data_IF_944898856921
#
_entry.id   IF_944898856921
#
_cell.length_a   1.000
_cell.length_b   1.000
_cell.length_c   1.000
_cell.angle_alpha   90.00
_cell.angle_beta   90.00
_cell.angle_gamma   90.00
#
_symmetry.space_group_name_H-M   'P 1'
#
loop_
_entity.id
_entity.type
_entity.pdbx_description
1 polymer ?
#
# COMPACT_ATOMS: atom_id res chain seq x y z
N UNK A 1 -24.70 6.60 13.56
CA UNK A 1 -23.60 6.47 13.52
C UNK A 1 -22.94 7.93 14.33
N UNK A 2 -21.64 7.98 15.40
CA UNK A 2 -21.04 9.12 15.56
C UNK A 2 -19.81 8.92 15.55
N UNK A 3 -20.09 10.19 14.69
CA UNK A 3 -18.36 10.77 14.32
C UNK A 3 -18.03 12.21 14.88
N UNK A 4 -16.60 12.13 15.21
CA UNK A 4 -16.03 13.60 15.60
C UNK A 4 -17.12 13.96 17.07
N UNK A 5 -17.57 13.29 17.77
CA UNK A 5 -18.73 13.46 19.29
C UNK A 5 -19.87 13.83 18.68
N UNK A 6 -20.30 13.66 17.46
CA UNK A 6 -21.49 14.34 16.97
C UNK A 6 -22.39 12.93 16.40
N UNK A 7 -23.76 12.53 17.24
CA UNK A 7 -24.17 11.91 16.81
C UNK A 7 -25.40 11.65 15.18
N UNK A 8 -25.42 11.06 14.48
CA UNK A 8 -26.54 11.35 13.32
C UNK A 8 -26.01 10.47 12.21
N UNK A 9 -26.85 10.49 10.91
CA UNK A 9 -26.71 9.71 9.55
C UNK A 9 -25.76 10.38 8.83
N UNK A 10 -25.69 10.05 7.44
CA UNK A 10 -24.94 10.86 6.21
C UNK A 10 -25.27 12.12 6.37
N UNK A 11 -26.89 12.16 6.08
CA UNK A 11 -27.25 13.50 5.74
C UNK A 11 -26.90 14.52 6.59
N UNK A 12 -27.45 14.29 7.89
CA UNK A 12 -26.79 15.12 9.10
C UNK A 12 -25.49 15.56 8.66
N UNK A 13 -23.96 14.47 8.43
CA UNK A 13 -23.11 15.28 8.11
C UNK A 13 -22.80 15.70 6.93
N UNK A 14 -23.44 15.52 6.07
CA UNK A 14 -23.55 16.54 4.66
C UNK A 14 -23.71 17.88 5.47
N UNK A 15 -25.12 18.33 5.93
CA UNK A 15 -25.31 19.56 6.43
C UNK A 15 -24.06 20.05 7.28
N UNK A 16 -23.23 19.21 8.20
CA UNK A 16 -22.53 19.89 9.13
C UNK A 16 -20.95 20.37 8.39
N UNK A 17 -20.37 19.85 7.15
CA UNK A 17 -19.54 19.55 6.30
C UNK A 17 -19.81 21.03 5.36
N UNK A 18 -18.97 21.83 4.89
CA UNK A 18 -18.84 22.60 3.49
C UNK A 18 -18.37 21.84 2.32
N UNK A 19 -17.63 20.84 2.53
CA UNK A 19 -17.47 19.77 1.20
C UNK A 19 -16.84 18.56 2.13
N UNK A 20 -17.65 17.28 1.10
CA UNK A 20 -17.70 15.71 1.72
C UNK A 20 -16.67 15.77 1.94
N UNK A 21 -15.58 15.58 1.13
CA UNK A 21 -13.95 15.43 1.38
C UNK A 21 -13.48 15.70 2.59
N UNK A 22 -13.78 16.33 3.70
CA UNK A 22 -13.41 16.30 5.17
C UNK A 22 -14.00 15.18 6.05
N UNK A 23 -14.93 14.22 5.25
CA UNK A 23 -15.26 13.26 6.29
C UNK A 23 -14.82 12.16 5.35
N UNK A 24 -15.31 12.27 4.19
CA UNK A 24 -15.28 11.27 3.52
C UNK A 24 -14.60 11.48 1.77
N UNK A 25 -13.49 10.71 1.49
CA UNK A 25 -12.46 11.45 0.59
C UNK A 25 -11.16 10.49 0.19
N UNK A 26 -10.90 10.66 -0.82
CA UNK A 26 -9.48 9.80 -1.28
C UNK A 26 -8.67 11.59 -1.89
N UNK A 27 -7.48 11.18 -1.36
CA UNK A 27 -6.47 12.19 -1.98
C UNK A 27 -4.69 11.56 -2.11
N UNK A 28 -4.31 11.94 -3.47
CA UNK A 28 -2.84 11.75 -4.05
C UNK A 28 -2.18 12.69 -3.71
N UNK A 29 -0.70 12.34 -3.24
CA UNK A 29 -0.08 13.16 -2.60
C UNK A 29 1.25 12.89 -2.67
N UNK A 30 2.95 13.63 -2.79
CA UNK A 30 4.05 12.84 -2.55
C UNK A 30 4.53 13.51 -1.50
N UNK A 31 5.45 12.81 -0.92
CA UNK A 31 6.37 13.72 -0.16
C UNK A 31 7.70 14.19 -0.79
N UNK A 32 7.96 15.62 -0.79
CA UNK A 32 8.69 16.21 -1.32
C UNK A 32 10.41 16.48 -0.67
N UNK A 33 10.45 15.75 0.61
CA UNK A 33 11.49 16.19 1.48
C UNK A 33 11.88 14.61 2.28
N UNK A 34 13.18 14.69 2.75
CA UNK A 34 13.74 13.27 3.81
C UNK A 34 13.52 12.12 3.12
N UNK A 35 13.72 10.92 3.64
CA UNK A 35 13.30 9.29 3.30
C UNK A 35 12.79 9.01 2.06
N UNK A 36 11.44 9.83 2.97
CA UNK A 36 10.12 9.69 1.93
C UNK A 36 10.23 10.60 0.48
N UNK A 37 11.04 11.22 0.33
CA UNK A 37 11.05 11.92 -0.90
C UNK A 37 10.28 11.11 -2.68
N UNK A 38 9.27 11.87 -3.01
CA UNK A 38 9.23 10.77 -4.37
C UNK A 38 8.08 10.08 -4.25
N UNK A 39 7.84 9.64 -2.71
CA UNK A 39 6.99 8.74 -2.15
C UNK A 39 5.59 9.11 -2.35
N UNK A 40 4.80 8.17 -3.55
CA UNK A 40 3.36 8.95 -3.71
C UNK A 40 2.49 7.65 -2.94
N UNK A 41 1.73 8.49 -1.76
CA UNK A 41 0.79 8.03 -0.63
C UNK A 41 -0.42 8.54 -1.58
N UNK A 42 -1.43 7.23 -1.25
CA UNK A 42 -2.89 7.77 -1.19
C UNK A 42 -3.55 7.86 -0.05
N UNK A 43 -4.12 8.84 0.53
CA UNK A 43 -5.23 8.60 1.93
C UNK A 43 -6.56 8.52 1.60
N UNK A 44 -7.13 7.88 2.45
CA UNK A 44 -8.61 7.56 1.92
C UNK A 44 -9.07 7.68 3.70
N UNK A 45 -10.66 7.93 3.64
CA UNK A 45 -10.80 8.41 5.03
C UNK A 45 -12.36 8.41 4.61
N UNK A 46 -13.02 7.90 5.60
CA UNK A 46 -14.28 7.18 5.94
C UNK A 46 -15.43 8.02 6.85
N UNK A 47 -14.36 9.27 7.44
CA UNK A 47 -15.04 9.39 8.87
C UNK A 47 -14.51 8.61 9.91
N UNK A 48 -14.25 7.54 10.39
CA UNK A 48 -13.96 6.16 11.08
C UNK A 48 -12.28 6.23 11.07
N UNK A 49 -12.34 5.23 9.89
CA UNK A 49 -11.03 5.17 9.40
C UNK A 49 -10.38 6.28 8.32
N UNK A 50 -8.94 6.36 8.76
CA UNK A 50 -8.54 6.93 7.90
C UNK A 50 -7.08 5.96 7.43
N UNK A 51 -6.78 5.63 5.84
CA UNK A 51 -5.79 4.85 5.63
C UNK A 51 -4.81 5.86 4.96
N UNK A 52 -3.49 5.30 4.49
CA UNK A 52 -1.97 5.89 3.90
C UNK A 52 -1.49 4.82 3.49
N UNK A 53 -2.08 4.67 1.85
CA UNK A 53 -1.44 3.75 0.75
C UNK A 53 -0.28 3.62 0.33
N UNK A 54 0.65 3.20 0.95
CA UNK A 54 2.11 3.32 0.27
C UNK A 54 2.23 3.26 -1.68
N UNK A 55 1.73 4.32 -2.12
CA UNK A 55 1.81 3.76 -4.10
C UNK A 55 3.16 2.86 -4.38
N UNK A 56 4.00 3.89 -4.14
CA UNK A 56 5.11 3.33 -4.58
C UNK A 56 5.94 2.02 -3.93
N UNK A 57 5.18 1.60 -3.53
CA UNK A 57 5.71 -0.04 -2.39
C UNK A 57 4.40 -0.97 -2.11
N UNK A 58 4.36 -1.68 -3.67
CA UNK A 58 3.41 -2.99 -3.97
C UNK A 58 1.78 -2.31 -3.42
N UNK A 59 1.74 -1.47 -3.19
CA UNK A 59 0.33 -0.85 -2.90
C UNK A 59 -0.11 -1.05 -1.22
N UNK A 60 1.20 -1.25 -0.89
CA UNK A 60 1.06 -1.77 0.92
C UNK A 60 0.06 -0.12 1.68
N UNK A 61 -0.65 -0.81 3.30
CA UNK A 61 -1.38 0.05 3.77
C UNK A 61 -0.14 0.39 4.90
N UNK A 62 0.51 1.64 4.60
CA UNK A 62 1.09 1.88 5.76
C UNK A 62 0.46 2.25 6.78
N UNK A 63 -0.28 3.59 7.16
CA UNK A 63 -0.47 4.13 8.03
C UNK A 63 -1.69 3.55 8.02
N UNK A 64 -2.57 3.61 9.16
CA UNK A 64 -4.06 2.85 9.52
C UNK A 64 -4.63 3.77 11.23
N UNK A 65 -5.05 4.69 10.98
CA UNK A 65 -5.54 5.41 12.05
C UNK A 65 -7.14 5.00 12.47
N UNK A 66 -7.43 4.92 13.42
CA UNK A 66 -8.83 5.01 13.72
C UNK A 66 -9.25 5.97 14.89
N UNK A 67 -10.14 6.46 14.75
CA UNK A 67 -10.71 7.89 15.18
C UNK A 67 -9.38 8.25 15.69
N UNK A 68 -8.14 8.94 14.86
CA UNK A 68 -6.96 9.45 15.13
C UNK A 68 -6.05 8.92 15.70
N UNK A 69 -6.48 7.55 16.08
CA UNK A 69 -5.52 6.84 16.97
C UNK A 69 -4.75 5.71 16.18
N UNK A 70 -3.35 5.76 16.02
CA UNK A 70 -2.39 4.88 14.82
C UNK A 70 -2.83 3.59 15.58
N UNK A 71 -2.51 2.61 14.58
CA UNK A 71 -3.02 1.17 14.62
C UNK A 71 -2.25 0.19 13.88
N UNK A 72 -1.41 0.62 13.49
CA UNK A 72 -0.07 0.18 12.90
C UNK A 72 1.23 0.27 13.51
N UNK A 73 2.54 -0.92 13.22
CA UNK A 73 3.57 -1.30 14.15
C UNK A 73 4.49 -0.03 12.85
N UNK A 74 4.92 0.76 13.22
CA UNK A 74 6.46 1.43 12.68
C UNK A 74 7.73 1.50 12.79
N UNK A 75 8.18 0.47 11.94
CA UNK A 75 9.76 -0.31 12.17
C UNK A 75 10.75 1.03 12.24
N UNK A 76 11.96 0.71 13.21
CA UNK A 76 13.07 1.64 13.27
C UNK A 76 13.36 2.65 11.88
N UNK A 77 13.02 2.00 10.95
CA UNK A 77 13.35 2.60 9.75
C UNK A 77 12.92 3.60 9.44
N UNK A 78 11.82 3.80 10.18
CA UNK A 78 10.91 4.69 9.72
C UNK A 78 9.88 4.63 7.61
N UNK A 79 9.01 5.60 7.68
CA UNK A 79 8.68 5.62 6.03
C UNK A 79 9.62 6.35 4.99
N UNK A 80 10.18 5.26 4.40
CA UNK A 80 11.24 5.82 3.25
C UNK A 80 10.09 5.00 1.62
N UNK A 81 10.88 5.89 0.85
CA UNK A 81 10.60 5.19 -0.55
C UNK A 81 11.43 4.00 -0.80
N UNK A 82 10.78 3.03 -1.69
CA UNK A 82 11.15 1.95 -1.58
C UNK A 82 12.27 2.07 -2.74
N UNK A 83 12.43 2.92 -3.32
CA UNK A 83 13.93 2.87 -4.10
C UNK A 83 15.00 3.92 -3.63
N UNK A 84 14.77 4.16 -2.46
CA UNK A 84 15.93 5.31 -1.45
C UNK A 84 17.65 4.31 -1.81
N UNK A 85 16.91 3.16 -1.62
CA UNK A 85 18.78 2.16 -1.75
C UNK A 85 18.21 1.05 -2.79
N UNK A 86 18.96 0.52 -3.09
CA UNK A 86 19.26 -0.55 -4.32
C UNK A 86 19.72 -1.44 -2.83
N UNK A 87 18.46 -2.23 -2.47
CA UNK A 87 18.73 -3.33 -1.47
C UNK A 87 19.64 -4.83 -1.72
N UNK A 88 19.94 -4.98 -3.08
CA UNK A 88 20.60 -6.24 -3.62
C UNK A 88 22.33 -5.29 -3.93
N UNK A 89 22.50 -3.95 -3.88
CA UNK A 89 23.79 -2.85 -3.90
C UNK A 89 24.12 -2.98 -2.40
N UNK A 90 23.24 -3.03 -1.38
CA UNK A 90 23.90 -2.74 -0.24
C UNK A 90 24.01 -4.03 0.59
N UNK A 91 23.39 -4.50 0.72
CA UNK A 91 23.13 -6.06 1.06
C UNK A 91 23.12 -7.14 0.29
N UNK A 92 23.98 -8.07 0.26
CA UNK A 92 24.66 -9.11 -0.86
C UNK A 92 23.94 -10.69 -0.41
N UNK A 93 23.40 -10.27 0.55
CA UNK A 93 22.48 -11.75 1.01
C UNK A 93 20.95 -11.28 0.91
N UNK A 94 20.50 -10.45 0.47
CA UNK A 94 19.16 -10.33 0.25
C UNK A 94 18.19 -9.62 1.43
N UNK A 95 18.85 -9.11 2.25
CA UNK A 95 18.23 -8.30 3.50
C UNK A 95 18.46 -7.21 3.28
N UNK A 96 18.83 -6.23 2.51
CA UNK A 96 18.79 -4.75 2.39
C UNK A 96 17.10 -4.47 2.35
N UNK A 97 16.06 -5.17 2.03
CA UNK A 97 14.56 -5.15 2.03
C UNK A 97 14.28 -4.28 3.45
N UNK A 98 14.93 -4.42 5.00
CA UNK A 98 14.75 -4.04 6.12
C UNK A 98 15.29 -2.73 5.90
N UNK A 99 16.43 -2.34 5.39
CA UNK A 99 16.50 -1.23 5.54
C UNK A 99 15.73 -0.14 5.20
N UNK A 100 15.02 -0.65 4.21
CA UNK A 100 13.53 0.29 4.02
C UNK A 100 12.17 -0.23 4.32
N UNK A 101 11.91 -1.42 4.71
CA UNK A 101 11.08 -1.70 5.26
C UNK A 101 10.25 -1.05 6.49
N UNK A 102 9.15 -0.47 6.76
CA UNK A 102 9.20 0.76 7.31
C UNK A 102 7.97 0.30 8.53
N UNK A 103 7.56 -1.34 8.45
CA UNK A 103 6.45 -2.17 8.97
C UNK A 103 4.89 -1.47 8.09
N UNK A 104 4.15 -0.89 9.19
CA UNK A 104 2.94 -0.57 8.26
C UNK A 104 1.91 -1.46 8.75
N UNK A 105 0.62 -1.22 8.45
CA UNK A 105 -1.03 -1.80 8.72
C UNK A 105 -0.70 -3.42 8.59
N UNK A 106 -0.81 -3.27 6.86
CA UNK A 106 -0.43 -4.49 6.09
C UNK A 106 0.72 -4.17 4.86
N UNK A 107 1.81 -5.00 4.66
CA UNK A 107 2.92 -5.33 4.07
C UNK A 107 2.65 -6.21 3.36
N UNK A 108 3.04 -5.99 2.05
CA UNK A 108 3.00 -6.84 0.47
C UNK A 108 2.81 -8.20 0.92
N UNK A 109 2.53 -8.86 -0.21
CA UNK A 109 1.99 -9.99 -0.05
C UNK A 109 2.97 -10.80 -0.56
N UNK A 110 4.17 -10.52 -1.28
CA UNK A 110 5.43 -11.61 -1.54
C UNK A 110 5.34 -12.90 -2.73
N UNK A 111 4.35 -11.69 -3.70
CA UNK A 111 3.80 -13.13 -5.19
C UNK A 111 5.09 -14.23 -5.12
N UNK A 112 6.06 -13.79 -5.08
CA UNK A 112 7.28 -14.54 -5.52
C UNK A 112 7.75 -15.31 -4.66
N UNK A 113 8.16 -14.87 -3.26
CA UNK A 113 8.36 -14.95 -2.14
C UNK A 113 7.91 -14.13 -0.77
N UNK A 114 8.23 -14.64 0.18
CA UNK A 114 7.63 -14.76 1.54
C UNK A 114 9.02 -15.15 2.56
N UNK A 115 9.53 -13.98 3.49
CA UNK A 115 10.38 -14.47 4.02
C UNK A 115 11.83 -14.15 4.57
N UNK A 116 12.46 -14.69 4.85
CA UNK A 116 13.95 -14.62 4.83
C UNK A 116 14.83 -15.16 3.49
N UNK A 117 15.76 -14.29 2.81
CA UNK A 117 16.33 -14.58 1.54
C UNK A 117 16.55 -16.25 1.30
N UNK A 118 16.14 -16.83 0.53
CA UNK A 118 16.23 -17.79 -0.13
C UNK A 118 16.99 -18.04 -1.79
N UNK A 119 18.00 -18.94 -1.36
CA UNK A 119 18.26 -19.45 -2.97
C UNK A 119 17.11 -21.04 -3.89
N UNK A 120 16.52 -20.08 -4.90
CA UNK A 120 15.54 -21.38 -5.74
C UNK A 120 16.39 -21.93 -6.95
N UNK A 121 16.06 -23.21 -7.28
CA UNK A 121 16.23 -23.24 -8.79
C UNK A 121 15.88 -22.52 -9.74
N UNK A 122 16.96 -22.04 -10.91
CA UNK A 122 16.73 -20.54 -11.62
C UNK A 122 15.23 -21.39 -12.28
N UNK A 123 14.55 -21.04 -12.08
CA UNK A 123 12.78 -20.74 -12.99
C UNK A 123 12.66 -20.18 -14.17
N UNK A 124 14.05 -18.98 -14.32
CA UNK A 124 13.62 -18.30 -15.47
C UNK A 124 14.80 -19.00 -16.52
N UNK A 125 14.42 -18.57 -17.77
CA UNK A 125 15.62 -19.15 -18.84
C UNK A 125 16.67 -17.74 -19.38
N UNK A 126 17.28 -17.56 -18.16
CA UNK A 126 18.40 -16.82 -17.98
C UNK A 126 19.09 -17.74 -18.21
N UNK A 127 20.35 -17.75 -19.64
CA UNK A 127 21.45 -18.98 -19.78
C UNK A 127 22.68 -18.64 -18.61
N UNK A 128 23.27 -19.78 -18.56
CA UNK A 128 24.23 -19.83 -17.45
C UNK A 128 24.00 -19.67 -15.89
N UNK A 129 22.71 -19.51 -15.79
CA UNK A 129 22.01 -19.15 -14.40
C UNK A 129 21.82 -20.62 -13.90
N UNK A 130 22.52 -21.28 -12.95
CA UNK A 130 21.71 -22.49 -12.28
C UNK A 130 20.96 -22.18 -11.12
N UNK A 131 20.77 -21.18 -10.28
CA UNK A 131 19.76 -20.42 -9.26
C UNK A 131 19.52 -18.93 -9.15
N UNK A 132 19.04 -18.92 -8.17
CA UNK A 132 18.19 -16.85 -8.50
C UNK A 132 18.52 -17.00 -6.82
N UNK A 133 18.81 -15.83 -6.07
CA UNK A 133 18.49 -15.83 -5.10
C UNK A 133 17.18 -14.95 -4.77
N UNK A 134 16.39 -14.82 -3.94
CA UNK A 134 15.03 -14.39 -3.08
C UNK A 134 15.58 -13.85 -2.76
N UNK A 135 14.90 -11.89 -2.80
CA UNK A 135 15.03 -11.32 -1.25
C UNK A 135 13.88 -11.62 -0.69
N UNK A 136 14.05 -11.20 1.01
CA UNK A 136 12.65 -10.92 2.01
C UNK A 136 11.85 -9.79 0.59
N UNK A 137 11.00 -10.64 0.97
CA UNK A 137 9.38 -9.93 0.73
C UNK A 137 9.54 -9.78 -1.01
N UNK A 138 9.88 -10.55 -1.68
CA UNK A 138 10.01 -10.32 -2.53
C UNK A 138 9.94 -8.80 -3.81
N UNK A 139 9.73 -9.17 -5.16
CA UNK A 139 10.16 -7.71 -5.75
C UNK A 139 8.93 -7.44 -5.68
N UNK A 140 7.91 -7.74 -5.69
CA UNK A 140 6.63 -6.92 -5.71
C UNK A 140 6.64 -5.62 -4.48
N UNK A 141 7.26 -5.99 -3.52
CA UNK A 141 7.34 -4.89 -2.44
C UNK A 141 8.09 -3.73 -3.02
N UNK A 142 9.31 -3.56 -3.47
CA UNK A 142 9.17 -2.39 -4.11
C UNK A 142 8.91 -1.51 -5.63
N UNK A 143 8.30 -2.54 -5.71
CA UNK A 143 7.13 -2.23 -7.36
C UNK A 143 6.05 -1.30 -7.27
N UNK A 144 6.34 -0.13 -7.77
CA UNK A 144 5.29 0.94 -8.10
C UNK A 144 4.05 0.44 -8.57
N UNK A 145 3.02 1.36 -8.26
CA UNK A 145 1.41 0.42 -8.58
C UNK A 145 0.68 1.90 -9.50
N UNK A 146 0.08 0.93 -10.34
CA UNK A 146 -0.60 2.22 -11.48
C UNK A 146 -2.23 2.36 -10.40
N UNK A 147 -2.62 3.56 -10.10
CA UNK A 147 -3.84 3.73 -9.59
C UNK A 147 -5.02 3.48 -10.76
N UNK A 148 -5.65 2.70 -11.26
CA UNK A 148 -6.52 2.43 -12.34
C UNK A 148 -7.80 3.40 -11.87
N UNK A 149 -8.48 3.32 -10.91
CA UNK A 149 -9.84 3.63 -10.54
C UNK A 149 -9.83 4.66 -8.54
N UNK A 150 -10.29 5.53 -8.49
CA UNK A 150 -10.65 6.05 -7.47
C UNK A 150 -12.21 6.05 -7.74
N UNK A 151 -12.80 5.60 -6.72
CA UNK A 151 -14.46 6.54 -7.40
C UNK A 151 -15.16 6.68 -5.65
N UNK A 152 -15.13 7.83 -5.12
CA UNK A 152 -15.82 8.22 -3.80
C UNK A 152 -17.38 9.08 -4.24
N UNK A 153 -18.18 7.68 -3.50
CA UNK A 153 -19.35 8.23 -4.09
C UNK A 153 -20.28 8.45 -2.75
N UNK A 154 -20.51 9.90 -2.89
CA UNK A 154 -20.92 10.46 -1.87
C UNK A 154 -22.67 9.89 -1.56
N UNK A 155 -23.66 9.80 -2.42
CA UNK A 155 -24.16 9.78 -2.29
C UNK A 155 -24.60 7.91 -1.66
N UNK A 156 -23.87 6.94 -2.13
CA UNK A 156 -23.89 5.80 -1.67
C UNK A 156 -23.55 5.69 -0.23
N UNK A 157 -22.53 6.85 0.31
CA UNK A 157 -21.24 6.57 1.28
C UNK A 157 -20.51 5.66 0.98
N UNK A 158 -19.74 5.03 -0.05
CA UNK A 158 -18.96 4.31 -0.52
C UNK A 158 -17.40 4.70 -1.03
N UNK A 159 -16.32 4.25 -0.85
CA UNK A 159 -15.14 4.27 -1.59
C UNK A 159 -14.70 3.01 -1.73
N UNK A 160 -14.18 3.47 -3.18
CA UNK A 160 -13.69 2.27 -4.28
C UNK A 160 -12.24 2.70 -4.24
N UNK A 161 -11.24 2.07 -4.41
CA UNK A 161 -9.71 2.00 -4.64
C UNK A 161 -9.54 0.70 -5.77
N UNK A 162 -8.85 0.93 -6.73
CA UNK A 162 -8.37 -0.23 -7.89
C UNK A 162 -7.16 0.10 -8.35
N UNK A 163 -6.36 -0.63 -7.92
CA UNK A 163 -4.84 -0.59 -8.59
C UNK A 163 -4.70 -1.75 -8.74
N UNK A 164 -3.03 -1.67 -9.31
CA UNK A 164 -2.29 -2.75 -10.16
C UNK A 164 -0.98 -2.62 -10.12
N UNK A 165 -0.06 -3.82 -9.39
CA UNK A 165 1.27 -3.88 -8.91
C UNK A 165 1.47 -4.79 -10.03
N UNK A 166 2.97 -4.28 -11.07
CA UNK A 166 3.41 -5.15 -11.70
C UNK A 166 4.70 -5.52 -11.45
N UNK A 167 4.67 -6.82 -11.18
CA UNK A 167 6.07 -7.55 -11.32
C UNK A 167 6.53 -8.58 -12.18
N UNK A 168 7.62 -7.50 -13.58
CA UNK A 168 7.91 -8.60 -14.57
C UNK A 168 9.40 -8.19 -14.89
N UNK A 169 10.19 -9.73 -15.45
CA UNK A 169 11.18 -9.48 -15.94
C UNK A 169 11.31 -9.85 -17.42
N UNK A 170 12.22 -9.58 -18.04
CA UNK A 170 12.33 -9.75 -19.71
C UNK A 170 13.23 -11.27 -19.24
N UNK A 171 12.06 -12.22 -20.00
CA UNK A 171 12.28 -13.48 -20.39
C UNK A 171 11.80 -14.36 -19.17
N UNK A 172 11.31 -13.79 -18.05
CA UNK A 172 10.98 -14.19 -16.65
C UNK A 172 9.55 -13.92 -16.54
N UNK A 173 9.12 -14.05 -15.23
CA UNK A 173 7.50 -13.54 -14.73
C UNK A 173 7.11 -12.46 -15.61
N UNK A 174 5.79 -12.41 -15.72
CA UNK A 174 4.64 -11.65 -15.75
C UNK A 174 3.85 -11.53 -14.92
N UNK A 175 3.72 -11.10 -13.87
CA UNK A 175 2.66 -10.71 -12.56
C UNK A 175 1.92 -9.69 -12.71
N UNK A 176 0.81 -9.72 -12.31
CA UNK A 176 0.35 -8.42 -12.12
C UNK A 176 -0.98 -8.69 -10.82
N UNK A 177 -0.77 -7.70 -9.88
CA UNK A 177 -1.31 -8.00 -8.53
C UNK A 177 -3.05 -6.74 -9.08
N UNK A 178 -3.82 -7.23 -8.85
CA UNK A 178 -5.44 -6.03 -8.78
C UNK A 178 -5.38 -6.00 -7.43
N UNK A 179 -5.34 -4.87 -6.64
CA UNK A 179 -5.70 -4.72 -5.42
C UNK A 179 -6.88 -3.80 -5.60
N UNK A 180 -7.93 -4.20 -4.64
CA UNK A 180 -9.08 -3.30 -4.36
C UNK A 180 -8.93 -3.21 -2.89
N UNK A 181 -9.47 -1.86 -2.72
CA UNK A 181 -9.80 -1.58 -1.31
C UNK A 181 -11.44 -0.86 -1.60
N UNK A 182 -11.87 -1.17 -0.42
CA UNK A 182 -13.58 -0.87 0.04
C UNK A 182 -13.91 0.08 0.73
N UNK A 183 -14.87 0.64 0.71
CA UNK A 183 -14.96 1.64 2.19
C UNK A 183 -16.26 1.64 2.51
N UNK A 184 -17.08 1.98 3.43
CA UNK A 184 -18.26 2.63 3.64
C UNK A 184 -18.65 3.50 4.77
N UNK A 185 -18.83 4.66 4.29
CA UNK A 185 -18.96 5.58 5.46
C UNK A 185 -19.79 5.85 6.73
N UNK A 186 -18.77 5.68 7.66
CA UNK A 186 -18.72 5.79 9.09
C UNK A 186 -18.59 4.59 9.83
N UNK A 187 -18.20 3.21 8.98
CA UNK A 187 -17.95 2.34 9.40
C UNK A 187 -16.42 1.60 10.05
N UNK A 188 -16.06 1.10 11.08
CA UNK A 188 -14.87 1.00 11.56
C UNK A 188 -13.78 -0.33 10.56
N UNK A 189 -14.37 -0.60 9.45
CA UNK A 189 -14.07 -2.11 8.68
C UNK A 189 -13.60 -0.85 7.15
N UNK A 190 -12.55 -2.13 6.61
CA UNK A 190 -12.39 -2.09 5.04
C UNK A 190 -12.16 -3.14 4.44
N UNK A 191 -12.43 -3.33 3.48
CA UNK A 191 -12.25 -4.97 2.37
C UNK A 191 -11.02 -4.71 1.61
N UNK A 192 -10.10 -5.44 1.89
CA UNK A 192 -9.66 -5.49 0.99
C UNK A 192 -9.23 -6.76 0.02
N UNK A 193 -9.42 -7.07 -1.49
CA UNK A 193 -9.23 -7.99 -1.80
C UNK A 193 -8.19 -7.80 -3.35
N UNK A 194 -7.15 -9.13 -3.16
CA UNK A 194 -6.51 -9.22 -4.47
C UNK A 194 -6.62 -10.17 -5.15
N UNK A 195 -6.34 -10.05 -6.38
CA UNK A 195 -6.63 -10.76 -7.42
C UNK A 195 -5.29 -11.07 -8.49
N UNK A 196 -4.67 -12.18 -8.34
CA UNK A 196 -3.22 -11.79 -8.94
C UNK A 196 -3.52 -13.52 -10.33
N UNK A 197 -2.76 -12.79 -11.11
CA UNK A 197 -2.61 -13.30 -12.60
C UNK A 197 -1.17 -13.45 -13.59
#
# INVERSE_FOLDING_TARGET
MKLFGVSGDRDKFRKLTSHPQQVLGCELFESLDGDMRGQRMLRIRNGEIEIEVLVDRGFDIGRVLYQGIPTQWVSPAGFRHAHTFTPSAIEPDGWGWLRTWQGGFLSTIGIDHVGGPKSTPNRHLHPGITAERRFTGGFISLSPTTIEKVDVNWEKGTIEVIAKVRQAAAFAEHLVLTRKISMNFGESTFKLSDFIQ
#
